data_IF_368602068814
#
_entry.id   IF_368602068814
#
_cell.length_a   1.000
_cell.length_b   1.000
_cell.length_c   1.000
_cell.angle_alpha   90.00
_cell.angle_beta   90.00
_cell.angle_gamma   90.00
#
_symmetry.space_group_name_H-M   'P 1'
#
loop_
_entity.id
_entity.type
_entity.pdbx_description
1 polymer ?
#
# COMPACT_ATOMS: atom_id res chain seq x y z
N UNK A 1 6.82 -4.19 4.42
CA UNK A 1 7.18 -5.68 3.93
C UNK A 1 7.73 -6.14 3.85
N UNK A 2 7.75 -7.88 4.53
CA UNK A 2 9.10 -8.85 4.21
C UNK A 2 8.70 -9.43 3.01
N UNK A 3 10.52 -9.48 1.93
CA UNK A 3 10.17 -10.68 0.93
C UNK A 3 10.64 -11.78 2.13
N UNK A 4 10.01 -13.15 1.56
CA UNK A 4 10.95 -13.96 1.73
C UNK A 4 10.83 -15.22 0.83
N UNK A 5 11.91 -16.43 1.25
CA UNK A 5 12.09 -18.03 0.20
C UNK A 5 10.58 -17.91 0.51
N UNK A 6 9.59 -18.66 -0.18
CA UNK A 6 8.25 -19.74 0.03
C UNK A 6 9.03 -21.14 0.52
N UNK A 7 8.57 -21.35 1.95
CA UNK A 7 9.27 -22.45 2.77
C UNK A 7 7.99 -23.61 2.49
N UNK A 8 6.41 -23.43 1.87
CA UNK A 8 5.53 -23.89 1.93
C UNK A 8 5.81 -25.67 1.50
N UNK A 9 5.71 -26.87 1.60
CA UNK A 9 5.30 -27.84 0.93
C UNK A 9 5.40 -27.60 -0.46
N UNK A 10 4.51 -26.58 -0.97
CA UNK A 10 4.07 -26.68 -2.62
C UNK A 10 5.60 -25.70 -3.25
N UNK A 11 6.29 -25.16 -2.54
CA UNK A 11 7.97 -24.50 -3.34
C UNK A 11 8.27 -24.74 -4.60
N UNK A 12 8.47 -24.25 -5.53
CA UNK A 12 8.84 -24.51 -6.75
C UNK A 12 8.12 -25.32 -8.11
N UNK A 13 6.89 -25.05 -6.95
CA UNK A 13 5.68 -25.36 -8.42
C UNK A 13 5.46 -24.40 -9.44
N UNK A 14 5.41 -22.76 -8.63
CA UNK A 14 4.70 -21.72 -9.26
C UNK A 14 6.15 -20.76 -10.07
N UNK A 15 7.05 -20.86 -9.48
CA UNK A 15 8.47 -20.23 -10.12
C UNK A 15 9.53 -21.18 -10.17
N UNK A 16 10.61 -20.44 -10.63
CA UNK A 16 11.48 -21.16 -11.11
C UNK A 16 12.39 -20.96 -9.95
N UNK A 17 12.43 -19.70 -9.61
CA UNK A 17 13.59 -18.88 -8.94
C UNK A 17 12.86 -18.90 -7.56
N UNK A 18 13.35 -19.43 -6.55
CA UNK A 18 13.07 -19.94 -5.45
C UNK A 18 14.26 -19.60 -3.92
N UNK A 19 15.45 -19.58 -4.31
CA UNK A 19 16.35 -19.32 -3.28
C UNK A 19 16.54 -17.89 -3.55
N UNK A 20 16.70 -17.76 -1.99
CA UNK A 20 17.32 -16.93 -0.96
C UNK A 20 18.56 -15.49 -1.91
N UNK A 21 19.44 -16.17 -2.59
CA UNK A 21 20.46 -15.41 -3.07
C UNK A 21 19.88 -15.15 -4.14
N UNK A 22 19.08 -15.71 -5.22
CA UNK A 22 18.46 -15.22 -6.63
C UNK A 22 17.05 -13.68 -6.44
N UNK A 23 16.69 -14.25 -5.47
CA UNK A 23 15.68 -13.10 -4.74
C UNK A 23 15.96 -11.92 -4.71
N UNK A 24 17.43 -11.97 -3.78
CA UNK A 24 18.19 -10.87 -3.27
C UNK A 24 18.91 -10.08 -4.51
N UNK A 25 19.62 -11.14 -5.60
CA UNK A 25 20.25 -10.40 -6.58
C UNK A 25 19.41 -9.82 -7.69
N UNK A 26 18.00 -10.05 -7.40
CA UNK A 26 16.85 -9.35 -8.23
C UNK A 26 16.10 -8.56 -7.65
N UNK A 27 16.13 -8.44 -6.05
CA UNK A 27 16.16 -6.80 -5.36
C UNK A 27 17.32 -5.80 -5.49
N UNK A 28 18.39 -6.08 -5.68
CA UNK A 28 20.00 -5.69 -5.77
C UNK A 28 19.86 -5.00 -7.14
N UNK A 29 19.31 -5.71 -7.69
CA UNK A 29 18.91 -5.12 -9.33
C UNK A 29 18.18 -4.04 -9.80
N UNK A 30 16.45 -4.00 -8.72
CA UNK A 30 15.45 -2.96 -8.77
C UNK A 30 16.29 -1.84 -7.86
N UNK A 31 16.67 -1.86 -7.03
CA UNK A 31 17.25 -0.99 -6.51
C UNK A 31 18.23 0.14 -7.21
N UNK A 32 19.12 -0.51 -7.93
CA UNK A 32 19.84 0.42 -9.30
C UNK A 32 19.18 1.58 -9.53
N UNK A 33 17.86 1.04 -9.98
CA UNK A 33 16.81 1.61 -11.31
C UNK A 33 15.41 2.26 -10.28
N UNK A 34 15.14 1.54 -9.28
CA UNK A 34 13.87 2.12 -8.40
C UNK A 34 14.17 2.66 -7.19
N UNK A 35 14.71 4.13 -7.49
CA UNK A 35 15.18 4.94 -6.04
C UNK A 35 14.29 5.15 -4.95
N UNK A 36 13.32 5.01 -5.02
CA UNK A 36 12.02 4.88 -4.03
C UNK A 36 12.05 3.48 -3.09
N UNK A 37 12.70 2.77 -3.87
CA UNK A 37 12.70 1.41 -3.35
C UNK A 37 13.97 1.03 -2.22
N UNK A 38 13.77 0.53 -0.98
CA UNK A 38 14.90 0.32 -0.34
C UNK A 38 14.34 -1.00 0.10
N UNK A 39 15.79 -2.12 0.13
CA UNK A 39 15.79 -3.05 0.39
C UNK A 39 17.32 -3.44 1.70
N UNK A 40 16.63 -3.66 2.90
CA UNK A 40 17.46 -4.09 3.73
C UNK A 40 17.27 -5.43 4.29
N UNK A 41 18.65 -6.08 5.01
CA UNK A 41 18.47 -8.01 4.90
C UNK A 41 18.01 -7.90 6.50
N UNK A 42 17.43 -8.98 6.93
CA UNK A 42 16.71 -8.77 8.10
C UNK A 42 18.06 -9.88 9.09
N UNK A 43 17.99 -10.44 10.32
CA UNK A 43 18.43 -11.44 11.17
C UNK A 43 18.54 -12.39 10.34
N UNK A 44 17.45 -12.98 9.15
CA UNK A 44 16.98 -13.98 8.68
C UNK A 44 17.89 -13.93 6.79
N UNK A 45 19.00 -14.71 6.70
CA UNK A 45 19.35 -14.85 5.59
C UNK A 45 18.50 -15.12 3.86
N UNK A 46 17.08 -15.66 4.87
CA UNK A 46 15.97 -16.25 3.87
C UNK A 46 14.75 -14.53 3.75
N UNK A 47 15.25 -14.03 4.18
CA UNK A 47 14.19 -12.56 4.49
C UNK A 47 15.10 -11.28 4.53
N UNK A 48 13.91 -10.57 3.74
CA UNK A 48 14.19 -9.20 3.08
C UNK A 48 13.01 -8.36 3.34
N UNK A 49 13.67 -6.67 4.45
CA UNK A 49 12.74 -5.87 4.55
C UNK A 49 12.88 -5.29 2.99
N UNK A 50 11.61 -4.95 2.66
CA UNK A 50 11.78 -4.19 1.47
C UNK A 50 10.15 -3.13 1.94
N UNK A 51 11.02 -2.00 1.75
CA UNK A 51 10.18 -0.35 1.63
C UNK A 51 9.96 0.23 0.47
N UNK A 52 8.91 0.74 0.11
CA UNK A 52 8.71 1.59 -1.20
C UNK A 52 8.09 3.00 -0.94
N UNK A 53 7.47 3.35 -1.88
CA UNK A 53 6.04 4.97 -1.80
C UNK A 53 5.14 4.57 -1.05
N UNK A 54 4.39 3.34 -1.08
CA UNK A 54 3.42 2.64 -1.08
C UNK A 54 2.72 1.17 -1.65
N UNK A 55 1.84 0.78 -1.40
CA UNK A 55 1.13 -0.80 -1.46
C UNK A 55 1.00 -1.19 -3.07
N UNK A 56 0.90 0.44 -3.72
CA UNK A 56 0.87 -0.28 -5.24
C UNK A 56 2.02 -0.49 -5.90
N UNK A 57 3.03 0.40 -5.41
CA UNK A 57 4.54 0.30 -5.76
C UNK A 57 4.97 -1.12 -5.38
N UNK A 58 4.79 -1.66 -4.34
CA UNK A 58 5.03 -3.07 -3.76
C UNK A 58 4.54 -4.11 -4.54
N UNK A 59 3.31 -3.60 -4.83
CA UNK A 59 2.22 -4.93 -5.38
C UNK A 59 3.11 -4.85 -6.92
N UNK A 60 3.52 -3.98 -7.46
CA UNK A 60 3.98 -3.87 -9.01
C UNK A 60 5.53 -4.70 -9.15
N UNK A 61 6.47 -4.38 -8.42
CA UNK A 61 7.29 -4.97 -8.01
C UNK A 61 7.33 -6.67 -7.84
N UNK A 62 6.27 -7.15 -6.93
CA UNK A 62 6.27 -8.74 -6.18
C UNK A 62 5.13 -8.70 -8.42
N UNK A 63 4.71 -8.40 -9.14
CA UNK A 63 3.75 -8.74 -10.04
C UNK A 63 4.87 -8.90 -11.09
N UNK A 64 5.50 -8.29 -10.73
CA UNK A 64 6.96 -7.96 -12.07
C UNK A 64 7.73 -9.09 -11.94
N UNK A 65 7.98 -9.23 -10.48
CA UNK A 65 8.93 -10.76 -9.98
C UNK A 65 8.08 -11.90 -10.25
N UNK A 66 7.14 -11.73 -10.51
CA UNK A 66 5.82 -13.17 -10.36
C UNK A 66 6.10 -13.50 -12.29
N UNK A 67 5.67 -12.51 -12.68
CA UNK A 67 5.97 -12.90 -14.45
C UNK A 67 7.77 -13.22 -14.90
N UNK A 68 8.45 -12.59 -14.01
CA UNK A 68 9.84 -13.25 -14.41
C UNK A 68 10.61 -14.72 -13.82
N UNK A 69 9.47 -15.28 -13.08
CA UNK A 69 9.13 -16.61 -12.55
C UNK A 69 10.06 -16.66 -11.09
N UNK A 70 9.83 -15.60 -10.27
CA UNK A 70 10.20 -15.63 -8.73
C UNK A 70 9.15 -16.69 -8.26
N UNK A 71 8.96 -17.35 -7.28
CA UNK A 71 7.93 -17.41 -6.21
C UNK A 71 8.22 -16.64 -5.09
N UNK A 72 7.72 -15.92 -4.09
CA UNK A 72 7.97 -15.44 -3.19
C UNK A 72 6.98 -15.22 -1.97
N UNK A 73 7.52 -15.18 -1.05
CA UNK A 73 6.66 -15.65 0.44
C UNK A 73 6.71 -13.92 0.15
N UNK A 74 5.77 -13.34 0.85
CA UNK A 74 5.48 -12.12 1.22
C UNK A 74 4.17 -11.89 2.44
N UNK A 75 4.77 -10.18 3.18
CA UNK A 75 3.78 -10.58 4.45
C UNK A 75 3.36 -9.56 4.17
N UNK A 76 1.80 -9.32 5.26
CA UNK A 76 1.36 -7.69 4.78
C UNK A 76 2.04 -6.55 5.18
N UNK A 77 2.01 -5.40 4.09
CA UNK A 77 2.14 -4.59 4.17
C UNK A 77 2.44 -3.77 5.95
N UNK A 78 3.52 -2.91 6.04
CA UNK A 78 3.25 -2.16 7.23
C UNK A 78 3.81 -0.82 7.09
N UNK A 79 3.14 0.15 8.13
CA UNK A 79 3.46 1.66 7.59
C UNK A 79 4.95 2.09 8.20
N UNK A 80 5.55 3.01 7.62
CA UNK A 80 6.68 3.07 8.33
C UNK A 80 6.57 4.41 9.55
N UNK A 81 6.36 4.76 10.57
CA UNK A 81 6.86 5.52 11.68
C UNK A 81 7.71 6.26 11.73
N UNK A 82 7.72 7.86 11.77
CA UNK A 82 9.02 8.65 12.12
C UNK A 82 8.64 8.99 13.38
N UNK A 83 10.13 9.67 14.07
CA UNK A 83 10.53 10.19 15.29
C UNK A 83 10.41 11.52 15.28
N UNK A 84 9.39 12.25 15.32
CA UNK A 84 10.05 14.02 15.50
C UNK A 84 9.79 14.46 16.64
N UNK A 85 10.49 15.32 17.10
CA UNK A 85 10.51 15.73 18.23
C UNK A 85 10.24 14.91 19.47
N UNK A 86 10.91 13.67 19.81
CA UNK A 86 10.78 12.50 20.34
C UNK A 86 8.98 11.65 20.50
N UNK A 87 8.31 12.25 19.51
CA UNK A 87 6.94 11.70 19.54
C UNK A 87 6.97 11.05 18.13
N UNK A 88 6.13 9.22 18.39
CA UNK A 88 5.99 8.81 17.05
C UNK A 88 5.05 9.30 16.63
N UNK A 89 5.24 9.30 14.68
CA UNK A 89 4.71 10.18 13.92
C UNK A 89 4.32 9.36 12.83
N UNK A 90 2.85 8.96 12.58
CA UNK A 90 2.24 8.57 11.37
C UNK A 90 2.06 9.26 10.26
N UNK A 91 2.42 8.78 8.83
CA UNK A 91 1.87 9.57 7.80
C UNK A 91 0.41 9.63 7.42
N UNK A 92 -0.01 10.82 6.94
CA UNK A 92 -1.65 10.46 5.91
C UNK A 92 -0.93 11.13 4.68
N UNK A 93 -2.42 10.80 4.12
CA UNK A 93 -2.23 11.21 2.56
C UNK A 93 -4.21 12.22 2.42
N UNK A 94 -3.97 12.18 1.15
CA UNK A 94 -4.96 13.03 1.02
C UNK A 94 -5.87 12.25 -0.02
N UNK A 95 -6.82 11.70 -0.23
CA UNK A 95 -7.89 10.86 -0.63
C UNK A 95 -9.09 11.51 -1.19
N UNK A 96 -9.42 11.33 -2.31
CA UNK A 96 -9.81 11.89 -3.92
C UNK A 96 -10.79 10.82 -4.01
N UNK A 97 -12.19 10.46 -3.98
CA UNK A 97 -13.10 9.95 -4.33
C UNK A 97 -14.25 10.27 -4.95
N UNK A 98 -14.20 9.92 -5.95
CA UNK A 98 -15.53 10.22 -7.00
C UNK A 98 -16.89 8.97 -6.77
N UNK A 99 -17.96 9.42 -6.59
CA UNK A 99 -19.08 8.14 -6.60
C UNK A 99 -19.62 8.74 -6.66
N UNK A 100 -20.75 7.29 -6.96
CA UNK A 100 -22.43 8.04 -7.09
C UNK A 100 -23.04 8.40 -5.84
N UNK A 101 -23.85 9.08 -5.70
CA UNK A 101 -24.65 9.34 -4.64
C UNK A 101 -24.95 8.14 -3.60
N UNK A 102 -25.56 7.25 -4.10
CA UNK A 102 -26.33 5.70 -3.96
C UNK A 102 -25.36 5.34 -3.15
N UNK A 103 -24.02 5.13 -2.81
CA UNK A 103 -22.76 4.79 -2.34
C UNK A 103 -22.32 5.49 -1.32
N UNK A 104 -22.91 7.07 -1.10
CA UNK A 104 -22.44 7.94 0.04
C UNK A 104 -22.11 7.12 1.51
N UNK A 105 -23.42 6.74 1.61
CA UNK A 105 -23.51 6.47 3.45
C UNK A 105 -22.35 5.30 3.50
N UNK A 106 -22.12 4.22 3.04
CA UNK A 106 -21.30 2.45 3.04
C UNK A 106 -20.09 3.84 3.29
N UNK A 107 -19.56 4.23 1.96
CA UNK A 107 -18.25 4.83 1.94
C UNK A 107 -18.36 5.39 3.20
N UNK A 108 -18.35 6.30 3.56
CA UNK A 108 -18.83 7.13 4.25
C UNK A 108 -17.87 6.77 5.71
N UNK A 109 -18.88 5.31 6.24
CA UNK A 109 -19.17 4.58 7.49
C UNK A 109 -17.76 4.01 7.36
N UNK A 110 -17.16 3.28 5.91
CA UNK A 110 -15.91 2.30 5.69
C UNK A 110 -14.91 3.37 6.22
N UNK A 111 -15.06 4.69 5.69
CA UNK A 111 -13.93 5.53 6.06
C UNK A 111 -13.52 5.88 7.35
N UNK A 112 -15.08 5.72 8.27
CA UNK A 112 -14.87 6.43 9.37
C UNK A 112 -14.19 5.19 10.51
N UNK A 113 -14.02 3.35 10.12
CA UNK A 113 -13.90 2.73 10.54
C UNK A 113 -12.18 3.31 10.46
N UNK A 114 -11.79 3.76 9.30
CA UNK A 114 -10.28 3.48 9.19
C UNK A 114 -9.53 4.75 9.32
N UNK A 115 -10.74 5.60 10.57
CA UNK A 115 -10.03 6.93 11.03
C UNK A 115 -9.76 8.00 9.79
N UNK A 116 -9.98 7.60 9.06
CA UNK A 116 -10.28 9.02 7.45
C UNK A 116 -11.13 10.14 8.21
N UNK A 117 -10.88 11.44 7.88
CA UNK A 117 -11.36 12.55 8.33
C UNK A 117 -11.75 13.46 6.65
N UNK A 118 -13.25 13.66 6.74
CA UNK A 118 -13.61 13.79 5.74
C UNK A 118 -13.39 15.48 5.83
N UNK A 119 -12.73 16.28 4.84
CA UNK A 119 -12.60 17.69 4.76
C UNK A 119 -13.60 18.29 4.30
N UNK A 120 -14.13 17.60 2.67
CA UNK A 120 -14.90 18.35 2.36
C UNK A 120 -15.63 17.16 1.10
N UNK A 121 -17.23 18.00 0.86
CA UNK A 121 -17.73 16.88 -0.11
C UNK A 121 -18.62 17.81 -0.88
N UNK A 122 -18.33 17.39 -1.90
CA UNK A 122 -18.89 18.44 -3.73
C UNK A 122 -19.71 17.74 -4.19
N UNK A 123 -21.07 18.17 -4.41
CA UNK A 123 -21.54 17.49 -6.13
C UNK A 123 -20.91 17.61 -7.12
N UNK A 124 -20.69 16.59 -8.43
CA UNK A 124 -19.58 16.62 -9.56
C UNK A 124 -20.51 15.69 -10.29
N UNK A 125 -20.77 16.51 -11.38
CA UNK A 125 -21.59 15.82 -12.43
C UNK A 125 -22.78 15.39 -12.12
N UNK A 126 -23.80 14.77 -12.87
CA UNK A 126 -25.48 14.31 -12.39
C UNK A 126 -25.13 13.00 -11.64
N UNK A 127 -25.74 13.20 -10.38
CA UNK A 127 -26.16 11.99 -9.26
C UNK A 127 -24.31 11.45 -8.97
N UNK A 128 -23.07 12.22 -8.99
CA UNK A 128 -22.31 11.84 -8.39
C UNK A 128 -21.09 12.91 -7.46
N UNK A 129 -20.80 12.34 -6.17
CA UNK A 129 -20.08 13.26 -5.42
C UNK A 129 -18.64 13.09 -5.30
N UNK A 130 -17.85 13.68 -5.28
CA UNK A 130 -16.63 13.86 -4.70
C UNK A 130 -16.08 14.57 -3.44
N UNK A 131 -15.98 13.31 -2.68
CA UNK A 131 -15.72 13.41 -1.16
C UNK A 131 -13.64 13.59 -0.93
N UNK A 132 -13.27 14.34 -0.31
CA UNK A 132 -12.23 14.67 -0.09
C UNK A 132 -11.88 14.67 1.44
N UNK A 133 -10.81 13.54 1.80
CA UNK A 133 -10.67 13.04 2.74
C UNK A 133 -8.81 13.04 3.35
N UNK A 134 -8.75 13.51 4.52
CA UNK A 134 -7.30 13.13 4.87
C UNK A 134 -7.71 11.40 5.51
N UNK A 135 -6.81 10.89 5.21
CA UNK A 135 -6.39 9.54 5.73
C UNK A 135 -5.29 9.11 6.12
N UNK A 136 -4.94 8.22 7.68
CA UNK A 136 -3.71 8.11 7.84
C UNK A 136 -3.44 6.92 6.81
N UNK A 137 -2.14 6.68 6.13
CA UNK A 137 -1.42 5.73 5.14
C UNK A 137 -2.09 4.22 5.37
N UNK A 138 -2.34 3.82 6.66
CA UNK A 138 -2.51 2.57 7.33
C UNK A 138 -3.88 2.39 7.09
N UNK A 139 -4.88 3.35 7.04
CA UNK A 139 -6.24 3.20 6.78
C UNK A 139 -6.41 2.53 4.87
N UNK A 140 -5.38 3.21 4.00
CA UNK A 140 -5.11 2.84 3.08
C UNK A 140 -4.53 1.28 2.87
N UNK A 141 -4.31 0.87 3.23
CA UNK A 141 -4.04 -0.68 3.12
C UNK A 141 -5.25 -1.34 3.06
N UNK A 142 -4.96 -1.99 1.42
CA UNK A 142 -6.44 -2.82 1.14
C UNK A 142 -7.99 -2.32 0.92
N UNK A 143 -7.59 -0.73 1.62
CA UNK A 143 -9.23 -0.34 1.47
C UNK A 143 -9.74 -0.29 -0.28
N UNK A 144 -8.66 0.07 -1.39
CA UNK A 144 -9.12 0.04 -3.15
C UNK A 144 -9.87 -0.94 -3.18
N UNK A 145 -9.60 -2.06 -2.73
CA UNK A 145 -10.15 -3.45 -3.30
C UNK A 145 -11.32 -3.23 -3.16
N UNK A 146 -11.87 -2.67 -1.40
CA UNK A 146 -12.77 -2.72 -0.45
C UNK A 146 -13.46 -1.86 -1.41
N UNK A 147 -13.13 -0.62 -1.65
CA UNK A 147 -13.51 0.21 -2.25
C UNK A 147 -14.48 0.20 -3.58
N UNK A 148 -13.90 -1.01 -4.60
CA UNK A 148 -14.23 -0.99 -5.84
C UNK A 148 -15.41 -1.77 -5.52
N UNK A 149 -15.26 -2.55 -4.61
CA UNK A 149 -16.10 -3.66 -4.14
C UNK A 149 -17.60 -2.86 -3.56
N UNK A 150 -17.31 -1.95 -2.79
CA UNK A 150 -18.85 -0.63 -2.34
C UNK A 150 -19.25 -0.59 -3.20
N UNK A 151 -18.53 0.02 -4.47
CA UNK A 151 -18.73 1.33 -5.37
C UNK A 151 -19.68 0.40 -6.77
N UNK A 152 -19.48 -1.12 -6.72
CA UNK A 152 -20.15 -2.09 -7.72
C UNK A 152 -18.82 -1.51 -8.86
N UNK A 153 -17.32 -1.02 -8.56
CA UNK A 153 -16.24 -0.73 -9.69
C UNK A 153 -17.00 0.16 -10.34
N UNK A 154 -17.65 1.06 -10.15
CA UNK A 154 -17.70 2.85 -10.90
C UNK A 154 -16.99 3.40 -10.18
N UNK A 155 -16.80 3.79 -8.81
CA UNK A 155 -16.08 4.79 -7.62
C UNK A 155 -14.60 4.96 -8.51
N UNK A 156 -14.31 6.11 -8.31
CA UNK A 156 -12.79 6.40 -9.11
C UNK A 156 -12.06 6.73 -7.60
N UNK A 157 -10.78 6.24 -7.45
CA UNK A 157 -10.14 6.49 -6.05
C UNK A 157 -8.82 7.35 -6.30
N UNK A 158 -8.57 8.48 -6.11
CA UNK A 158 -7.02 9.01 -6.51
C UNK A 158 -6.29 9.33 -4.58
N UNK A 159 -5.31 8.88 -4.50
CA UNK A 159 -4.39 9.08 -3.22
C UNK A 159 -3.41 9.81 -3.66
N UNK A 160 -3.24 11.32 -2.60
CA UNK A 160 -2.14 11.87 -3.30
C UNK A 160 -1.50 12.14 -2.02
N UNK A 161 0.09 11.38 -2.41
CA UNK A 161 1.06 11.47 -0.80
C UNK A 161 1.17 12.50 -1.10
N UNK A 162 1.13 13.45 0.54
CA UNK A 162 2.30 14.46 0.41
C UNK A 162 3.15 14.04 0.66
N UNK A 163 4.73 14.36 0.23
CA UNK A 163 6.18 14.22 0.39
C UNK A 163 6.50 15.69 1.15
N UNK A 164 6.00 16.35 1.89
CA UNK A 164 5.89 17.20 3.14
C UNK A 164 4.77 16.90 3.50
N UNK A 165 5.26 16.07 4.89
CA UNK A 165 4.59 15.79 6.09
C UNK A 165 3.34 16.70 6.26
N UNK A 166 1.84 15.78 6.81
CA UNK A 166 1.53 16.10 8.43
C UNK A 166 1.83 14.62 8.93
N UNK A 167 3.05 14.30 9.34
CA UNK A 167 3.11 13.17 10.31
C UNK A 167 2.72 13.75 11.53
N UNK A 168 1.22 12.58 11.77
CA UNK A 168 0.48 13.86 13.32
C UNK A 168 0.98 12.20 14.26
N UNK A 169 1.14 13.24 15.56
CA UNK A 169 1.41 12.43 16.46
C UNK A 169 -0.05 10.81 16.83
N UNK A 170 0.51 10.04 17.43
CA UNK A 170 0.29 8.94 17.45
C UNK A 170 -0.91 9.17 19.07
N UNK A 171 -2.21 9.59 19.22
CA UNK A 171 -2.84 9.40 19.89
C UNK A 171 -3.82 7.94 20.14
#
# INVERSE_FOLDING_TARGET
MIFQVNDSPFAGNDGKFVTSRVIKDRLDKEIKTNVALKVESTESADKFKVSGRGELHLSILIENMRREGFEIGVSSPDVIYKTINGQKCEPFEDLILDIEEQYQGVVIEKLGERKAQLINLTPFENNKLRLNYEIPTRGLIGFRSEFLTLTSGTGIILSLIHISEPTRPLH
#
